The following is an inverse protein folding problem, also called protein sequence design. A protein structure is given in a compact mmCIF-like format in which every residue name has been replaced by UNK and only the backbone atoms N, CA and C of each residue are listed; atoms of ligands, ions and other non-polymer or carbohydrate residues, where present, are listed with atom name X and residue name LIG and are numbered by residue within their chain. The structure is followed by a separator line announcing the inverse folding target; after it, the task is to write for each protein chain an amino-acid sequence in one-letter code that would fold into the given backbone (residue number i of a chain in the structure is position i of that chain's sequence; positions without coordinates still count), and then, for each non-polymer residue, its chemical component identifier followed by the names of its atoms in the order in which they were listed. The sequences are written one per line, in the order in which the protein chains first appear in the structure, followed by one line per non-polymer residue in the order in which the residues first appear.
data_IF_903441999596
#
_entry.id   IF_903441999596
#
_cell.length_a   1.000
_cell.length_b   1.000
_cell.length_c   1.000
_cell.angle_alpha   90.00
_cell.angle_beta   90.00
_cell.angle_gamma   90.00
#
_symmetry.space_group_name_H-M   'P 1'
#
loop_
_entity.id
_entity.type
_entity.pdbx_description
1 polymer ?
#
# COMPACT_ATOMS: atom_id res chain seq x y z
N UNK A 1 9.51 -16.90 21.07
CA UNK A 1 10.56 -18.22 20.45
C UNK A 1 12.01 -17.71 20.59
N UNK A 2 12.70 -18.10 21.68
CA UNK A 2 14.07 -17.65 22.35
C UNK A 2 14.77 -18.53 21.06
N UNK A 3 14.24 -20.03 21.08
CA UNK A 3 15.38 -20.24 21.02
C UNK A 3 15.39 -20.64 18.96
N UNK A 4 14.83 -19.65 18.46
CA UNK A 4 14.73 -19.38 17.31
C UNK A 4 15.28 -17.98 16.72
N UNK A 5 16.23 -17.33 17.92
CA UNK A 5 16.33 -16.02 17.84
C UNK A 5 17.65 -16.10 17.04
N UNK A 6 18.99 -16.94 17.39
CA UNK A 6 20.21 -16.91 16.54
C UNK A 6 20.56 -18.00 15.04
N UNK A 7 19.16 -18.10 14.61
CA UNK A 7 19.18 -19.52 13.87
C UNK A 7 19.36 -18.27 12.38
N UNK A 8 20.25 -18.81 11.60
CA UNK A 8 20.36 -17.87 10.18
C UNK A 8 19.19 -17.48 9.53
N UNK A 9 19.13 -16.34 9.27
CA UNK A 9 17.98 -16.36 7.94
C UNK A 9 18.46 -17.13 6.51
N UNK A 10 17.02 -17.62 6.18
CA UNK A 10 17.59 -18.88 4.70
C UNK A 10 16.97 -17.66 3.58
N UNK A 11 16.52 -16.42 4.22
CA UNK A 11 16.12 -15.26 3.00
C UNK A 11 15.70 -14.05 3.76
N UNK A 12 16.07 -13.00 3.31
CA UNK A 12 15.68 -11.56 3.57
C UNK A 12 15.30 -10.64 2.34
N UNK A 13 14.18 -9.60 1.84
CA UNK A 13 14.11 -9.14 1.38
C UNK A 13 13.11 -8.21 1.41
N UNK A 14 13.16 -6.77 0.74
CA UNK A 14 12.17 -5.44 0.84
C UNK A 14 11.25 -6.18 0.26
N UNK A 15 10.39 -5.19 0.95
CA UNK A 15 8.34 -5.46 0.16
C UNK A 15 8.26 -3.79 0.05
N UNK A 16 7.72 -3.61 -0.86
CA UNK A 16 7.49 -2.24 -1.11
C UNK A 16 5.33 -2.52 -1.34
N UNK A 17 4.51 -1.24 -1.22
CA UNK A 17 3.52 -1.15 -1.20
C UNK A 17 3.25 0.51 -1.79
N UNK A 18 2.04 1.27 -1.77
CA UNK A 18 1.49 2.76 -2.05
C UNK A 18 0.62 3.10 -0.85
N UNK A 19 0.91 3.72 0.07
CA UNK A 19 -0.21 4.28 0.87
C UNK A 19 -1.01 5.52 0.22
N UNK A 20 -2.10 5.31 0.43
CA UNK A 20 -3.38 6.76 0.21
C UNK A 20 -3.06 7.07 1.55
N UNK A 21 -3.88 8.50 1.55
CA UNK A 21 -3.60 9.68 2.82
C UNK A 21 -4.28 8.78 3.90
N UNK A 22 -5.67 8.28 3.46
CA UNK A 22 -6.59 7.51 4.07
C UNK A 22 -6.43 6.23 4.58
N UNK A 23 -5.31 5.58 3.39
CA UNK A 23 -5.15 4.23 3.44
C UNK A 23 -6.08 3.21 3.13
N UNK A 24 -7.20 3.81 2.54
CA UNK A 24 -7.91 3.10 1.92
C UNK A 24 -7.68 3.40 0.62
N UNK A 25 -8.43 2.22 -0.84
CA UNK A 25 -7.85 1.91 -1.87
C UNK A 25 -8.08 3.11 -2.83
N UNK A 26 -7.59 2.70 -4.04
CA UNK A 26 -7.97 4.21 -4.66
C UNK A 26 -7.98 3.42 -6.32
N UNK A 27 -9.78 3.40 -6.40
CA UNK A 27 -10.47 2.50 -7.36
C UNK A 27 -11.35 3.13 -8.33
N UNK A 28 -10.69 4.19 -9.19
CA UNK A 28 -11.43 5.08 -9.95
C UNK A 28 -10.80 5.58 -11.23
N UNK A 29 -11.25 6.15 -12.13
CA UNK A 29 -11.49 6.71 -13.46
C UNK A 29 -10.77 8.10 -12.65
N UNK A 30 -9.50 8.04 -14.32
CA UNK A 30 -8.80 9.25 -14.17
C UNK A 30 -9.99 10.24 -14.69
N UNK A 31 -10.39 11.63 -14.07
CA UNK A 31 -10.91 12.63 -13.93
C UNK A 31 -10.24 13.17 -15.82
N UNK A 32 -9.80 13.34 -16.04
CA UNK A 32 -9.13 14.03 -17.43
C UNK A 32 -9.00 12.98 -18.41
N UNK A 33 -8.82 11.42 -17.96
CA UNK A 33 -8.48 10.14 -18.74
C UNK A 33 -9.81 9.04 -18.94
N UNK A 34 -11.18 9.42 -19.42
CA UNK A 34 -11.76 8.48 -19.24
C UNK A 34 -11.44 7.08 -19.50
N UNK A 35 -10.96 6.99 -20.20
CA UNK A 35 -10.56 5.66 -20.63
C UNK A 35 -9.67 5.35 -19.37
N UNK A 36 -8.71 5.40 -19.08
CA UNK A 36 -8.24 4.79 -17.81
C UNK A 36 -8.52 4.73 -16.35
N UNK A 37 -8.67 3.62 -15.55
CA UNK A 37 -9.33 3.28 -14.75
C UNK A 37 -8.12 2.81 -13.90
N UNK A 38 -7.76 3.76 -12.25
CA UNK A 38 -6.91 3.25 -11.81
C UNK A 38 -7.07 2.16 -10.29
N UNK A 39 -6.62 1.08 -10.21
CA UNK A 39 -6.86 -0.05 -9.05
C UNK A 39 -5.41 0.04 -8.02
N UNK A 40 -5.61 0.82 -7.62
CA UNK A 40 -3.86 1.21 -6.48
C UNK A 40 -4.14 1.88 -5.37
N UNK A 41 -3.18 1.87 -4.40
CA UNK A 41 -3.33 2.46 -3.12
C UNK A 41 -4.02 1.76 -2.04
N UNK A 42 -2.86 -0.35 -2.31
CA UNK A 42 -3.62 -0.87 -1.25
C UNK A 42 -2.77 -0.96 0.36
N UNK A 43 -2.43 0.22 0.61
CA UNK A 43 -1.76 0.32 1.23
C UNK A 43 -1.63 -0.39 2.70
N UNK A 44 -0.54 -1.28 2.49
CA UNK A 44 -0.07 -2.71 3.57
C UNK A 44 -1.57 -3.54 3.47
N UNK A 45 -2.37 -3.71 2.85
CA UNK A 45 -3.40 -4.16 3.37
C UNK A 45 -4.28 -4.75 2.24
N UNK A 46 -3.73 -4.54 0.88
CA UNK A 46 -4.48 -5.29 -0.11
C UNK A 46 -4.21 -6.69 -0.35
N UNK A 47 -3.27 -8.00 0.26
CA UNK A 47 -2.93 -8.87 -0.10
C UNK A 47 -4.31 -9.96 0.15
N UNK A 48 -4.87 -9.67 1.67
CA UNK A 48 -6.41 -10.27 1.75
C UNK A 48 -7.32 -10.28 0.77
N UNK A 49 -7.66 -9.55 0.04
CA UNK A 49 -8.53 -9.24 -0.93
C UNK A 49 -8.29 -10.05 -2.47
N UNK A 50 -6.81 -10.40 -2.37
CA UNK A 50 -6.43 -11.18 -3.58
C UNK A 50 -7.93 -12.14 -4.17
N UNK A 51 -8.95 -12.89 -3.88
CA UNK A 51 -9.53 -13.20 -4.20
C UNK A 51 -11.10 -12.66 -4.93
N UNK A 52 -11.21 -11.75 -4.50
CA UNK A 52 -12.21 -10.50 -4.55
C UNK A 52 -12.20 -9.16 -5.09
N UNK A 53 -11.40 -8.24 -5.04
CA UNK A 53 -10.65 -7.14 -5.16
C UNK A 53 -10.89 -6.94 -6.74
N UNK A 54 -10.56 -7.83 -7.74
CA UNK A 54 -11.24 -7.90 -8.84
C UNK A 54 -12.23 -7.57 -9.82
N UNK A 55 -13.38 -8.27 -8.77
CA UNK A 55 -14.83 -7.84 -9.06
C UNK A 55 -14.82 -6.43 -9.05
N UNK A 56 -14.60 -6.01 -7.57
CA UNK A 56 -14.86 -4.48 -7.40
C UNK A 56 -14.30 -3.62 -8.26
N UNK A 57 -12.98 -3.90 -8.64
CA UNK A 57 -12.31 -3.17 -9.94
C UNK A 57 -13.41 -2.91 -11.13
N UNK A 58 -13.82 -4.67 -11.54
CA UNK A 58 -14.32 -4.81 -12.91
C UNK A 58 -16.21 -3.98 -12.42
N UNK A 59 -16.87 -4.03 -11.26
CA UNK A 59 -17.78 -2.99 -10.75
C UNK A 59 -17.83 -1.43 -11.27
N UNK A 60 -16.55 -1.41 -11.01
CA UNK A 60 -16.19 0.40 -11.02
C UNK A 60 -16.46 0.69 -12.83
N UNK A 61 -15.34 -0.18 -12.77
CA UNK A 61 -15.14 -0.40 -14.83
C UNK A 61 -16.28 0.06 -15.43
N UNK A 62 -17.56 -0.81 -14.74
CA UNK A 62 -19.22 -1.42 -15.58
C UNK A 62 -19.91 -0.49 -15.03
N UNK A 63 -19.51 0.46 -14.15
CA UNK A 63 -20.53 1.25 -13.55
C UNK A 63 -21.19 1.17 -12.73
N UNK A 64 -20.85 0.07 -11.89
CA UNK A 64 -22.05 -1.06 -11.07
C UNK A 64 -21.83 -0.95 -9.58
N UNK A 65 -20.09 -0.48 -9.18
CA UNK A 65 -20.07 -0.69 -7.96
C UNK A 65 -21.13 0.11 -7.56
N UNK A 66 -21.34 -0.38 -5.77
CA UNK A 66 -22.14 0.14 -4.92
C UNK A 66 -21.75 1.98 -4.19
N UNK A 67 -22.69 2.90 -4.64
CA UNK A 67 -22.02 4.25 -4.45
C UNK A 67 -21.31 4.59 -3.35
N UNK A 68 -21.80 3.90 -2.14
CA UNK A 68 -20.75 4.07 -0.74
C UNK A 68 -19.16 3.81 -0.82
N UNK A 69 -19.00 2.40 -1.90
CA UNK A 69 -17.53 2.29 -2.06
C UNK A 69 -17.16 2.39 -3.12
N UNK A 70 -17.49 3.67 -4.29
CA UNK A 70 -17.03 3.98 -4.97
C UNK A 70 -17.01 5.94 -4.08
N UNK A 71 -17.71 5.96 -3.63
CA UNK A 71 -17.01 7.27 -2.49
C UNK A 71 -15.89 7.02 -2.05
N UNK A 72 -15.39 6.00 -1.31
CA UNK A 72 -14.39 5.89 -0.13
C UNK A 72 -13.30 5.25 -1.11
N UNK A 73 -13.44 5.26 -2.29
CA UNK A 73 -11.93 4.50 -3.10
C UNK A 73 -11.84 5.53 -4.24
N UNK A 74 -12.57 6.77 -4.70
CA UNK A 74 -12.80 7.87 -5.74
C UNK A 74 -11.71 8.51 -5.95
N UNK A 75 -10.94 8.86 -6.90
CA UNK A 75 -9.96 9.76 -7.28
C UNK A 75 -10.11 10.97 -6.20
N UNK A 76 -9.03 11.06 -5.68
CA UNK A 76 -9.03 11.62 -3.93
C UNK A 76 -7.76 13.27 -4.30
N UNK A 77 -7.39 13.83 -5.00
CA UNK A 77 -6.04 14.63 -5.09
C UNK A 77 -6.07 15.42 -4.34
N UNK A 78 -7.06 16.21 -3.78
CA UNK A 78 -7.28 17.24 -2.48
C UNK A 78 -7.05 16.78 -1.08
N UNK A 79 -7.07 15.22 -1.09
CA UNK A 79 -6.51 14.95 0.35
C UNK A 79 -5.12 15.07 0.39
N UNK A 80 -4.21 14.57 -0.88
CA UNK A 80 -3.27 14.99 -0.72
C UNK A 80 -2.29 16.21 -1.39
N UNK A 81 -2.97 17.79 -0.85
CA UNK A 81 -2.70 18.51 -1.20
C UNK A 81 -1.39 18.40 0.37
N UNK A 82 -0.21 19.58 -0.58
CA UNK A 82 0.66 19.17 1.39
C UNK A 82 1.11 18.20 1.86
N UNK A 83 0.67 17.19 1.36
CA UNK A 83 0.73 15.67 1.94
C UNK A 83 2.04 15.49 2.82
N UNK A 84 2.28 15.26 4.37
CA UNK A 84 3.23 15.28 5.07
C UNK A 84 3.26 13.48 4.53
N UNK A 85 4.75 13.54 4.23
CA UNK A 85 5.58 12.06 3.79
C UNK A 85 6.56 11.09 4.78
N UNK A 86 6.23 12.12 5.99
CA UNK A 86 6.50 11.61 7.61
C UNK A 86 5.35 10.83 8.68
N UNK A 87 4.19 10.61 7.79
CA UNK A 87 3.31 10.81 8.79
C UNK A 87 3.06 8.98 8.82
N UNK A 88 3.41 8.51 10.07
CA UNK A 88 3.22 7.14 10.21
C UNK A 88 2.31 6.28 9.89
N UNK A 89 0.88 7.11 9.70
CA UNK A 89 -0.37 6.74 9.53
C UNK A 89 -0.82 5.20 9.78
N UNK A 90 -1.22 5.87 11.51
CA UNK A 90 -1.12 4.65 12.41
C UNK A 90 -0.91 3.43 12.39
N UNK A 91 0.79 3.19 12.19
CA UNK A 91 1.98 2.14 12.30
C UNK A 91 2.84 2.98 13.60
N UNK A 92 3.10 1.62 14.34
CA UNK A 92 3.67 1.91 15.33
C UNK A 92 4.94 0.23 15.22
N UNK A 93 5.98 0.47 15.85
CA UNK A 93 7.02 -0.18 15.84
C UNK A 93 8.61 0.37 15.73
N UNK A 94 9.65 0.20 16.11
CA UNK A 94 10.67 0.05 15.59
C UNK A 94 11.24 1.99 16.14
N UNK A 95 11.61 2.64 15.55
CA UNK A 95 11.84 3.98 15.97
C UNK A 95 10.54 4.81 16.20
N UNK A 96 9.40 4.51 15.51
CA UNK A 96 7.95 5.36 15.52
C UNK A 96 8.19 6.30 14.63
N UNK A 97 8.81 6.43 13.54
CA UNK A 97 9.02 7.52 12.84
C UNK A 97 8.66 6.22 11.19
N UNK A 98 8.31 6.93 9.96
CA UNK A 98 8.50 6.82 8.53
C UNK A 98 10.37 6.82 8.17
N UNK A 99 11.34 5.71 7.94
CA UNK A 99 12.51 5.34 7.81
C UNK A 99 12.99 5.45 6.09
N UNK A 100 14.20 5.83 5.73
CA UNK A 100 14.82 6.09 4.50
C UNK A 100 15.69 5.57 4.45
N UNK A 101 15.74 4.61 2.95
CA UNK A 101 16.69 3.93 2.88
C UNK A 101 17.95 4.35 2.25
N UNK A 102 18.34 5.87 2.02
CA UNK A 102 19.42 6.81 2.22
C UNK A 102 19.84 7.34 3.63
N UNK A 103 19.66 6.48 4.42
CA UNK A 103 20.21 6.78 5.98
C UNK A 103 20.80 5.04 5.96
N UNK A 104 20.14 4.28 5.56
CA UNK A 104 20.54 2.50 5.79
C UNK A 104 21.90 2.51 5.49
N UNK A 105 22.85 2.10 6.38
CA UNK A 105 24.30 2.07 6.00
C UNK A 105 25.14 0.73 5.80
N UNK A 106 24.32 0.12 6.59
CA UNK A 106 24.45 -1.95 6.04
C UNK A 106 23.42 -2.94 5.74
N UNK A 107 23.75 -3.18 4.96
CA UNK A 107 22.17 -4.80 4.68
C UNK A 107 22.77 -6.09 5.03
N UNK A 108 21.72 -6.96 5.61
CA UNK A 108 22.05 -8.46 5.55
C UNK A 108 22.80 -9.58 4.28
N UNK A 109 24.22 -9.76 5.17
CA UNK A 109 24.80 -10.59 3.86
C UNK A 109 23.89 -11.86 3.58
N UNK A 110 23.23 -12.94 3.57
CA UNK A 110 22.96 -13.90 3.41
C UNK A 110 23.28 -14.32 1.80
N UNK A 111 23.85 -15.38 2.76
CA UNK A 111 24.54 -16.45 1.64
C UNK A 111 23.53 -16.93 0.59
N UNK A 112 23.42 -16.98 -0.54
CA UNK A 112 22.48 -17.96 -1.99
C UNK A 112 23.52 -19.25 -1.75
N UNK A 113 22.56 -20.00 -1.84
CA UNK A 113 22.55 -21.26 -1.52
C UNK A 113 22.65 -21.82 -3.58
#
# INVERSE_FOLDING_TARGET
MPQLAERPFSFARICWCADTVDRNFLIDYHPDHPSLLLAVGASGRGFAHIPSIGSFIADRLEGKMDPRVAAAVRWRPEQAVNRDWDDTQNRFGGEYRVMDFQKVKEWTNIQES
#
